data_IF_743319875741
#
_entry.id   IF_743319875741
#
_cell.length_a   1.000
_cell.length_b   1.000
_cell.length_c   1.000
_cell.angle_alpha   90.00
_cell.angle_beta   90.00
_cell.angle_gamma   90.00
#
_symmetry.space_group_name_H-M   'P 1'
#
loop_
_entity.id
_entity.type
_entity.pdbx_description
1 polymer ?
#
# COMPACT_ATOMS: atom_id res chain seq x y z
N UNK A 1 -9.42 -4.52 31.09
CA UNK A 1 -8.26 -5.51 30.72
C UNK A 1 -7.63 -4.90 29.30
N UNK A 2 -6.49 -4.62 29.32
CA UNK A 2 -5.93 -4.60 27.70
C UNK A 2 -6.00 -5.53 27.29
N UNK A 3 -6.87 -5.44 26.19
CA UNK A 3 -6.64 -6.80 25.04
C UNK A 3 -5.02 -6.36 24.40
N UNK A 4 -4.21 -7.66 24.29
CA UNK A 4 -3.01 -7.31 23.44
C UNK A 4 -3.93 -7.98 22.30
N UNK A 5 -3.80 -6.88 21.10
CA UNK A 5 -3.44 -6.87 19.61
C UNK A 5 -2.57 -8.02 18.98
N UNK A 6 -2.89 -9.22 18.11
CA UNK A 6 -2.16 -9.96 17.72
C UNK A 6 -3.09 -10.28 16.19
N UNK A 7 -1.87 -10.71 15.31
CA UNK A 7 -1.41 -11.15 13.89
C UNK A 7 -2.53 -12.35 14.34
N UNK A 8 -3.97 -12.18 13.43
CA UNK A 8 -4.70 -13.68 12.88
C UNK A 8 -4.00 -13.74 11.54
N UNK A 9 -3.77 -13.25 10.81
CA UNK A 9 -4.14 -13.75 9.45
C UNK A 9 -2.32 -12.32 8.92
N UNK A 10 -1.48 -13.46 8.28
CA UNK A 10 -0.53 -12.91 7.41
C UNK A 10 -0.27 -13.26 6.20
N UNK A 11 -0.16 -11.91 5.13
CA UNK A 11 -0.13 -12.52 3.87
C UNK A 11 1.27 -11.62 3.03
N UNK A 12 2.52 -12.83 2.85
CA UNK A 12 3.32 -12.11 2.13
C UNK A 12 3.58 -12.18 0.87
N UNK A 13 3.54 -11.45 -0.24
CA UNK A 13 3.70 -11.40 -1.87
C UNK A 13 4.95 -10.96 -2.10
N UNK A 14 6.18 -10.91 -1.08
CA UNK A 14 7.45 -10.59 -1.43
C UNK A 14 8.42 -9.61 0.13
N UNK A 15 9.25 -9.81 -0.14
CA UNK A 15 10.02 -8.87 0.74
C UNK A 15 9.57 -7.73 1.19
N UNK A 16 9.03 -6.43 0.37
CA UNK A 16 9.21 -5.31 0.58
C UNK A 16 7.20 -5.07 0.03
N UNK A 17 6.47 -5.88 0.35
CA UNK A 17 5.05 -6.67 -0.05
C UNK A 17 4.56 -8.00 0.89
N UNK A 18 3.88 -6.68 1.91
CA UNK A 18 2.88 -7.75 3.04
C UNK A 18 1.73 -7.33 3.43
N UNK A 19 1.09 -7.71 3.91
CA UNK A 19 -0.45 -7.08 4.65
C UNK A 19 -0.72 -8.35 5.82
N UNK A 20 -1.41 -7.86 7.14
CA UNK A 20 -1.79 -8.71 8.02
C UNK A 20 -3.27 -8.10 8.45
N UNK A 21 -3.87 -8.81 9.82
CA UNK A 21 -5.35 -8.52 10.30
C UNK A 21 -4.74 -9.36 11.16
N UNK A 22 -5.04 -7.66 12.13
CA UNK A 22 -5.09 -8.38 14.08
C UNK A 22 -6.12 -8.56 14.19
N UNK A 23 -6.26 -9.29 15.71
CA UNK A 23 -7.44 -10.06 16.09
C UNK A 23 -8.96 -9.01 16.34
N UNK A 24 -8.35 -7.45 16.49
CA UNK A 24 -9.41 -6.23 16.88
C UNK A 24 -10.00 -6.06 15.01
N UNK A 25 -9.68 -6.60 13.97
CA UNK A 25 -10.31 -6.47 12.46
C UNK A 25 -9.41 -5.50 11.99
N UNK A 26 -8.66 -4.90 12.19
CA UNK A 26 -7.44 -3.85 12.12
C UNK A 26 -6.90 -4.35 10.75
N UNK A 27 -6.65 -4.12 9.67
CA UNK A 27 -6.00 -4.41 8.59
C UNK A 27 -4.90 -3.53 8.14
N UNK A 28 -3.62 -4.00 7.89
CA UNK A 28 -2.34 -3.29 7.64
C UNK A 28 -1.92 -3.64 5.93
N UNK A 29 -1.88 -3.24 5.03
CA UNK A 29 -1.24 -3.23 3.94
C UNK A 29 -0.08 -2.86 3.92
N UNK A 30 1.34 -3.02 3.69
CA UNK A 30 2.33 -2.72 3.83
C UNK A 30 3.85 -2.97 2.09
N UNK A 31 3.18 -1.88 1.39
CA UNK A 31 4.14 -1.44 0.33
C UNK A 31 5.07 -0.77 0.19
N UNK A 32 6.25 -1.36 0.14
CA UNK A 32 7.73 -0.27 0.03
C UNK A 32 8.01 0.12 -1.11
N UNK A 33 9.06 0.79 -1.58
CA UNK A 33 9.42 1.14 -2.49
C UNK A 33 9.24 2.30 -3.65
N UNK A 34 7.39 2.59 -3.41
CA UNK A 34 7.06 3.61 -3.83
C UNK A 34 6.18 4.51 -3.12
N UNK A 35 6.11 5.35 -3.78
CA UNK A 35 4.84 6.28 -3.08
C UNK A 35 3.43 5.93 -3.20
N UNK A 36 2.72 5.29 -2.17
CA UNK A 36 1.34 5.35 -2.62
C UNK A 36 0.10 6.27 -2.35
N UNK A 37 -0.44 6.90 -3.25
CA UNK A 37 -1.31 7.87 -3.18
C UNK A 37 -2.61 7.37 -2.63
N UNK A 38 -3.57 8.15 -2.33
CA UNK A 38 -4.70 7.40 -1.70
C UNK A 38 -5.72 6.05 -2.64
N UNK A 39 -5.16 7.23 -3.55
CA UNK A 39 -6.39 6.04 -4.84
C UNK A 39 -5.72 4.85 -5.07
N UNK A 40 -4.83 4.35 -4.84
CA UNK A 40 -4.04 3.48 -4.98
C UNK A 40 -3.54 2.94 -3.79
N UNK A 41 -3.46 2.91 -2.46
CA UNK A 41 -4.06 2.77 -1.38
C UNK A 41 -5.31 1.35 -1.46
N UNK A 42 -6.03 2.57 -1.86
CA UNK A 42 -7.96 1.96 -2.14
C UNK A 42 -7.79 0.62 -2.86
N UNK A 43 -6.52 0.01 -3.87
CA UNK A 43 -6.59 -0.73 -4.66
C UNK A 43 -5.46 -1.74 -4.21
N UNK A 44 -4.75 -1.49 -3.68
CA UNK A 44 -3.37 -2.12 -2.60
C UNK A 44 -4.11 -2.33 -1.33
N UNK A 45 -4.89 -3.45 -1.68
CA UNK A 45 -6.02 -3.88 -0.22
C UNK A 45 -4.86 -5.30 -0.11
N UNK A 46 -5.97 -5.97 1.21
CA UNK A 46 -5.49 -7.51 1.93
C UNK A 46 -6.16 -8.53 0.77
N UNK A 47 -7.49 -8.04 0.18
CA UNK A 47 -7.71 -9.40 -0.47
C UNK A 47 -6.90 -9.02 -2.02
N UNK A 48 -6.67 -8.04 -2.70
CA UNK A 48 -5.72 -7.53 -3.43
C UNK A 48 -4.44 -8.74 -3.32
N UNK A 49 -3.80 -8.75 -2.30
CA UNK A 49 -3.03 -9.33 -1.82
C UNK A 49 -2.77 -10.68 -1.21
N UNK A 50 -3.61 -10.54 -1.20
CA UNK A 50 -4.29 -12.63 -1.02
C UNK A 50 -4.40 -13.22 -2.29
N UNK A 51 -5.04 -12.16 -3.94
CA UNK A 51 -5.03 -12.83 -4.70
C UNK A 51 -3.94 -12.96 -5.54
N UNK A 52 -2.80 -12.10 -5.28
CA UNK A 52 -1.71 -11.99 -6.17
C UNK A 52 -0.54 -13.09 -5.36
N UNK A 53 -0.85 -13.82 -4.45
CA UNK A 53 -0.07 -14.75 -3.65
C UNK A 53 -1.04 -16.02 -4.36
N UNK A 54 -2.08 -16.24 -4.42
CA UNK A 54 -2.88 -17.48 -4.86
C UNK A 54 -3.07 -17.89 -5.90
N UNK A 55 -2.95 -16.53 -7.07
CA UNK A 55 -3.14 -16.76 -8.42
C UNK A 55 -2.29 -16.93 -9.40
N UNK A 56 -0.92 -16.99 -8.48
CA UNK A 56 0.55 -16.73 -9.39
C UNK A 56 0.20 -15.58 -10.26
N UNK A 57 -0.66 -14.53 -10.33
CA UNK A 57 -0.69 -13.88 -11.48
C UNK A 57 0.33 -12.96 -11.90
N UNK A 58 0.84 -12.92 -12.94
CA UNK A 58 1.57 -12.07 -13.77
C UNK A 58 1.34 -10.55 -14.12
N UNK A 59 -0.24 -10.89 -13.44
CA UNK A 59 -0.92 -9.01 -13.49
C UNK A 59 -0.02 -8.07 -13.39
N UNK A 60 0.42 -7.43 -14.06
CA UNK A 60 1.09 -6.04 -14.01
C UNK A 60 -0.12 -4.98 -13.66
N UNK A 61 0.13 -4.89 -12.29
CA UNK A 61 -1.18 -3.83 -12.09
C UNK A 61 -0.12 -2.45 -12.24
N UNK A 62 -0.50 -1.83 -13.14
CA UNK A 62 -0.35 -0.44 -13.82
C UNK A 62 -0.62 0.66 -12.31
N UNK A 63 0.19 1.05 -11.68
CA UNK A 63 -0.13 2.04 -10.60
C UNK A 63 0.14 3.65 -11.43
N UNK A 64 -1.39 4.26 -11.68
CA UNK A 64 -0.94 5.69 -12.54
C UNK A 64 -1.02 6.55 -12.16
N UNK A 65 0.68 7.17 -11.88
CA UNK A 65 1.21 8.29 -10.94
C UNK A 65 0.85 9.34 -11.92
N UNK A 66 -0.33 9.49 -11.83
CA UNK A 66 -0.63 10.88 -12.57
C UNK A 66 -0.34 12.01 -11.57
N UNK A 67 -0.31 11.89 -10.26
CA UNK A 67 -0.07 12.76 -9.49
C UNK A 67 0.92 12.28 -8.27
N UNK A 68 2.34 12.93 -8.24
CA UNK A 68 2.98 12.59 -7.06
C UNK A 68 3.35 13.55 -6.00
N UNK A 69 3.15 12.97 -4.98
CA UNK A 69 3.02 13.68 -3.73
C UNK A 69 4.47 14.42 -3.56
N UNK A 70 4.87 15.75 -3.64
CA UNK A 70 6.16 16.60 -3.35
C UNK A 70 5.90 17.03 -2.32
N UNK A 71 7.00 17.77 -1.34
CA UNK A 71 7.32 18.46 -0.62
C UNK A 71 7.78 20.00 -0.50
N UNK A 72 7.51 20.83 -0.63
CA UNK A 72 8.25 22.26 -0.41
C UNK A 72 9.05 22.34 0.59
N UNK A 73 10.05 22.39 0.88
CA UNK A 73 10.66 22.61 1.93
C UNK A 73 10.78 24.01 2.68
N UNK A 74 10.99 24.80 1.44
CA UNK A 74 10.71 26.68 1.67
C UNK A 74 9.31 26.87 2.61
N UNK A 75 8.53 26.39 1.88
CA UNK A 75 6.78 26.65 1.93
C UNK A 75 6.55 25.96 3.35
N UNK A 76 7.15 25.04 3.53
CA UNK A 76 6.91 23.74 4.74
C UNK A 76 5.82 23.12 3.94
N UNK A 77 5.18 22.65 3.19
CA UNK A 77 3.87 22.52 2.36
C UNK A 77 3.95 21.18 1.67
N UNK A 78 3.09 20.37 1.64
CA UNK A 78 2.99 18.82 0.96
C UNK A 78 1.68 19.25 -0.06
N UNK A 79 2.33 18.55 -1.67
CA UNK A 79 1.30 19.09 -2.51
C UNK A 79 1.63 17.79 -3.32
N UNK A 80 0.49 17.35 -4.48
CA UNK A 80 0.33 17.00 -5.23
C UNK A 80 0.89 17.33 -6.68
N UNK A 81 1.70 16.68 -7.38
CA UNK A 81 2.31 17.69 -8.27
C UNK A 81 2.26 16.47 -9.62
N UNK A 82 2.13 17.00 -11.21
CA UNK A 82 1.48 15.93 -11.92
C UNK A 82 3.14 15.43 -12.53
N UNK A 83 2.74 14.27 -12.63
CA UNK A 83 4.45 13.59 -13.32
C UNK A 83 4.10 13.74 -14.71
N UNK A 84 5.07 14.37 -15.30
CA UNK A 84 5.08 14.20 -16.66
C UNK A 84 6.40 13.22 -17.15
N UNK A 85 5.50 12.34 -18.05
CA UNK A 85 6.89 11.12 -18.34
C UNK A 85 7.71 11.79 -19.27
N UNK A 86 8.70 11.63 -18.73
CA UNK A 86 10.02 11.83 -19.84
C UNK A 86 10.17 10.97 -20.80
#
# INVERSE_FOLDING_TARGET
VAHIDYIVQFVIAGPKKYSYRLSSGKIVVKVKGFTLNYYDSLKMNLTYMIQLVKENRSSETEVKKELKISRCKKRKVIYNRPCSKK
#
